data_IF_808361998579
#
_entry.id   IF_808361998579
#
_cell.length_a   1.000
_cell.length_b   1.000
_cell.length_c   1.000
_cell.angle_alpha   90.00
_cell.angle_beta   90.00
_cell.angle_gamma   90.00
#
_symmetry.space_group_name_H-M   'P 1'
#
loop_
_entity.id
_entity.type
_entity.pdbx_description
1 polymer ?
#
# COMPACT_ATOMS: atom_id res chain seq x y z
N UNK A 1 9.71 7.18 5.42
CA UNK A 1 9.69 7.69 3.57
C UNK A 1 9.32 7.02 2.93
N UNK A 2 8.59 7.34 1.88
CA UNK A 2 7.77 6.25 0.45
C UNK A 2 8.54 6.77 -0.43
N UNK A 3 8.89 5.90 -1.58
CA UNK A 3 9.53 5.92 -3.08
C UNK A 3 8.15 5.70 -4.02
N UNK A 4 8.04 6.71 -4.86
CA UNK A 4 7.12 6.10 -6.03
C UNK A 4 7.67 6.72 -7.95
N UNK A 5 7.22 6.30 -8.83
CA UNK A 5 7.66 6.26 -9.78
C UNK A 5 6.30 7.05 -10.57
N UNK A 6 5.97 8.50 -10.22
CA UNK A 6 4.83 9.04 -11.07
C UNK A 6 4.96 9.12 -12.67
N UNK A 7 3.69 9.58 -13.37
CA UNK A 7 4.09 10.03 -14.64
C UNK A 7 4.99 11.41 -14.71
N UNK A 8 5.34 11.85 -15.94
CA UNK A 8 6.87 12.73 -15.90
C UNK A 8 5.77 14.02 -15.65
N UNK A 9 4.66 14.25 -15.47
CA UNK A 9 3.55 15.68 -15.34
C UNK A 9 2.88 15.30 -13.58
N UNK A 10 2.72 14.33 -13.23
CA UNK A 10 2.09 14.08 -11.89
C UNK A 10 2.94 14.21 -10.77
N UNK A 11 2.52 14.61 -9.53
CA UNK A 11 3.18 14.55 -7.88
C UNK A 11 3.04 13.44 -7.39
N UNK A 12 3.14 13.27 -6.15
CA UNK A 12 3.83 12.42 -5.83
C UNK A 12 2.05 11.32 -5.35
N UNK A 13 0.91 12.14 -5.44
CA UNK A 13 0.02 11.34 -5.62
C UNK A 13 -0.42 10.89 -6.97
N UNK A 14 -0.60 11.38 -7.94
CA UNK A 14 -0.71 11.09 -9.35
C UNK A 14 -2.55 10.80 -9.10
N UNK A 15 -3.06 10.12 -10.06
CA UNK A 15 -4.45 9.54 -9.95
C UNK A 15 -5.18 9.42 -8.59
N UNK A 16 -4.38 9.15 -7.44
CA UNK A 16 -4.76 8.94 -5.92
C UNK A 16 -5.83 10.20 -5.81
N UNK A 17 -5.49 10.97 -6.09
CA UNK A 17 -5.74 12.55 -5.76
C UNK A 17 -7.55 12.28 -6.16
N UNK A 18 -7.78 11.74 -7.26
CA UNK A 18 -9.70 11.81 -7.68
C UNK A 18 -10.13 10.29 -8.22
N UNK A 19 -8.85 9.42 -7.75
CA UNK A 19 -9.36 7.57 -8.41
C UNK A 19 -9.85 6.96 -6.67
N UNK A 20 -10.34 6.47 -6.63
CA UNK A 20 -10.41 5.20 -5.69
C UNK A 20 -9.74 3.65 -5.75
N UNK A 21 -8.81 3.43 -7.32
CA UNK A 21 -8.40 2.57 -7.35
C UNK A 21 -7.78 2.90 -8.29
N UNK A 22 -6.36 2.67 -8.37
CA UNK A 22 -5.32 3.69 -9.06
C UNK A 22 -3.88 1.79 -8.75
N UNK A 23 -3.68 1.60 -10.49
CA UNK A 23 -1.97 1.17 -9.70
C UNK A 23 -0.77 1.89 -10.43
N UNK A 24 0.00 1.91 -9.05
CA UNK A 24 1.19 2.13 -8.90
C UNK A 24 2.55 1.73 -9.22
N UNK A 25 3.21 2.68 -9.68
CA UNK A 25 4.82 1.94 -9.37
C UNK A 25 5.41 2.38 -8.02
N UNK A 26 5.27 1.43 -6.96
CA UNK A 26 5.81 1.51 -5.66
C UNK A 26 7.29 1.21 -5.59
N UNK A 27 8.37 1.82 -5.89
CA UNK A 27 9.83 1.51 -5.41
C UNK A 27 9.61 0.89 -3.97
N UNK A 28 9.71 1.55 -3.04
CA UNK A 28 9.62 0.80 -1.58
C UNK A 28 9.22 2.11 -0.56
N UNK A 29 9.06 1.33 0.63
CA UNK A 29 9.10 2.61 1.90
C UNK A 29 10.54 2.20 2.70
N UNK A 30 11.03 3.29 3.54
CA UNK A 30 11.23 2.92 4.62
C UNK A 30 10.54 3.78 6.07
N UNK A 31 10.64 2.52 6.85
CA UNK A 31 10.11 2.65 8.64
C UNK A 31 11.14 2.60 9.75
N UNK A 32 11.69 3.84 10.27
CA UNK A 32 12.53 3.61 11.44
C UNK A 32 12.76 2.42 12.24
N UNK A 33 13.34 1.56 12.24
CA UNK A 33 13.94 -0.06 12.53
C UNK A 33 15.03 -0.63 11.42
N UNK A 34 15.15 -2.15 12.28
CA UNK A 34 16.13 -3.00 11.73
C UNK A 34 16.46 -2.94 10.33
N UNK A 35 17.29 -2.21 9.90
CA UNK A 35 18.04 -2.20 8.26
C UNK A 35 18.08 -3.49 7.77
N UNK A 36 17.36 -3.30 6.77
CA UNK A 36 17.77 -4.53 5.47
C UNK A 36 17.47 -4.18 4.32
N UNK A 37 18.40 -3.91 3.34
CA UNK A 37 17.69 -4.12 2.08
C UNK A 37 17.02 -4.73 1.66
N UNK A 38 16.25 -3.48 1.05
CA UNK A 38 14.84 -4.51 0.52
C UNK A 38 14.89 -5.40 -0.84
N UNK A 39 14.49 -6.88 -0.62
CA UNK A 39 15.15 -7.68 -1.86
C UNK A 39 13.53 -7.59 -2.85
N UNK A 40 13.54 -7.83 -3.63
CA UNK A 40 12.10 -8.24 -4.41
C UNK A 40 11.88 -10.43 -4.66
N UNK A 41 10.43 -9.98 -4.41
CA UNK A 41 10.69 -11.62 -5.41
C UNK A 41 11.45 -11.73 -6.56
N UNK A 42 12.11 -12.74 -6.38
CA UNK A 42 13.00 -13.43 -7.22
C UNK A 42 12.16 -13.18 -9.16
N UNK A 43 12.99 -12.68 -10.14
CA UNK A 43 12.42 -12.79 -11.09
C UNK A 43 11.56 -11.17 -10.95
N UNK A 44 11.20 -10.41 -10.16
CA UNK A 44 10.33 -9.26 -10.16
C UNK A 44 11.04 -7.99 -10.28
N UNK A 45 10.77 -6.68 -10.34
CA UNK A 45 11.48 -5.69 -10.29
C UNK A 45 10.47 -4.38 -10.89
N UNK A 46 10.87 -3.50 -10.11
CA UNK A 46 9.47 -2.43 -10.41
C UNK A 46 10.68 -1.18 -11.78
N UNK A 47 9.33 -1.39 -12.75
CA UNK A 47 9.86 -0.55 -13.78
C UNK A 47 9.99 1.13 -13.76
N UNK A 48 10.95 1.75 -14.05
CA UNK A 48 10.93 3.02 -14.31
C UNK A 48 11.48 3.26 -15.52
N UNK A 49 10.57 3.58 -16.26
CA UNK A 49 9.80 3.88 -17.68
C UNK A 49 11.03 5.49 -18.15
N UNK A 50 11.22 5.84 -19.35
CA UNK A 50 12.27 6.87 -19.83
C UNK A 50 11.82 7.88 -19.30
N UNK A 51 12.02 9.17 -18.99
CA UNK A 51 11.46 10.18 -18.40
C UNK A 51 10.50 10.33 -17.49
N UNK A 52 10.77 9.15 -16.63
CA UNK A 52 10.19 9.39 -15.57
C UNK A 52 11.12 9.50 -14.42
N UNK A 53 10.67 10.00 -12.91
CA UNK A 53 11.50 10.61 -12.02
C UNK A 53 10.68 9.65 -10.89
N UNK A 54 11.89 9.93 -9.35
CA UNK A 54 11.53 9.26 -8.41
C UNK A 54 10.91 10.17 -7.65
N UNK A 55 9.39 10.04 -6.92
CA UNK A 55 8.89 11.03 -6.26
C UNK A 55 8.86 10.85 -4.28
N UNK A 56 9.72 11.24 -3.58
CA UNK A 56 9.89 10.89 -2.04
C UNK A 56 8.96 11.92 -1.40
N UNK A 57 8.39 11.01 -0.79
CA UNK A 57 7.60 11.63 0.78
C UNK A 57 8.00 11.09 1.93
N UNK A 58 8.45 12.72 2.66
CA UNK A 58 9.24 12.21 4.24
C UNK A 58 8.24 12.76 5.14
N UNK A 59 8.16 11.74 6.03
CA UNK A 59 7.58 11.90 7.27
C UNK A 59 8.40 12.16 8.68
N UNK A 60 8.86 13.81 8.80
CA UNK A 60 9.59 14.28 10.04
C UNK A 60 8.56 14.28 11.01
N UNK A 61 9.22 13.81 11.94
CA UNK A 61 8.92 14.31 13.67
C UNK A 61 9.86 15.26 14.32
N UNK A 62 9.55 16.73 14.58
CA UNK A 62 10.48 17.37 15.10
C UNK A 62 10.87 17.07 16.40
N UNK A 63 12.27 16.76 16.77
CA UNK A 63 12.96 16.60 17.88
C UNK A 63 13.43 17.74 18.77
N UNK A 64 12.61 19.29 18.03
CA UNK A 64 13.05 20.02 18.81
C UNK A 64 14.51 21.38 18.99
N UNK A 65 15.19 20.31 17.71
CA UNK A 65 16.99 20.86 17.30
C UNK A 65 16.97 21.08 15.82
N UNK A 66 18.08 22.06 15.53
CA UNK A 66 17.76 22.38 14.16
C UNK A 66 18.75 21.58 13.49
N UNK A 67 18.29 20.55 12.59
CA UNK A 67 19.28 19.41 11.73
C UNK A 67 19.18 19.74 10.69
N UNK A 68 21.20 19.46 10.03
CA UNK A 68 20.04 19.07 8.48
C UNK A 68 20.11 17.68 8.32
N UNK A 69 19.01 17.37 7.33
CA UNK A 69 19.18 15.64 7.08
C UNK A 69 19.73 16.10 5.35
N UNK A 70 20.68 14.80 5.24
CA UNK A 70 21.04 14.44 4.16
C UNK A 70 20.63 12.68 3.67
N UNK A 71 19.81 12.72 3.52
CA UNK A 71 19.14 11.31 2.98
C UNK A 71 19.47 10.72 1.61
N UNK A 72 20.07 9.52 1.28
CA UNK A 72 20.57 9.09 0.43
C UNK A 72 19.64 7.90 0.12
N UNK A 73 19.25 6.94 -1.34
CA UNK A 73 18.83 6.22 -2.10
C UNK A 73 19.34 5.30 -2.66
N UNK A 74 19.86 3.95 -2.25
CA UNK A 74 20.77 2.94 -3.03
C UNK A 74 19.18 2.39 -3.79
N UNK A 75 19.95 2.07 -5.33
CA UNK A 75 19.30 1.07 -6.13
C UNK A 75 20.34 -0.01 -6.98
N UNK A 76 19.59 -0.86 -6.85
CA UNK A 76 19.94 -2.21 -7.27
C UNK A 76 18.98 -1.97 -8.91
N UNK A 77 20.00 -1.78 -10.03
CA UNK A 77 19.11 -2.18 -11.14
C UNK A 77 19.29 -3.98 -11.88
N UNK A 78 18.45 -4.46 -12.51
CA UNK A 78 18.86 -5.70 -13.19
C UNK A 78 19.29 -5.46 -14.81
N UNK A 79 19.48 -6.14 -15.44
CA UNK A 79 20.00 -6.39 -16.92
C UNK A 79 18.58 -6.18 -17.69
N UNK A 80 18.49 -5.17 -18.59
CA UNK A 80 17.30 -5.30 -19.28
C UNK A 80 16.92 -6.97 -20.50
N UNK A 81 17.65 -7.57 -20.53
CA UNK A 81 17.67 -8.84 -20.48
C UNK A 81 17.20 -9.77 -19.67
N UNK A 82 17.09 -8.83 -18.47
CA UNK A 82 16.49 -10.69 -17.28
C UNK A 82 15.02 -10.75 -17.29
N UNK A 83 14.49 -10.46 -18.00
CA UNK A 83 12.67 -10.66 -18.79
C UNK A 83 11.73 -10.33 -17.32
N UNK A 84 12.76 -9.51 -16.42
CA UNK A 84 11.70 -8.83 -14.65
C UNK A 84 10.19 -9.03 -15.35
N UNK A 85 9.45 -9.45 -14.14
CA UNK A 85 8.05 -9.14 -14.40
C UNK A 85 7.95 -7.75 -13.58
N UNK A 86 6.98 -6.95 -13.99
CA UNK A 86 6.89 -6.01 -12.95
C UNK A 86 5.91 -6.06 -11.94
N UNK A 87 6.30 -5.29 -11.10
CA UNK A 87 5.77 -5.39 -9.57
C UNK A 87 5.10 -3.82 -9.05
N UNK A 88 4.15 -4.06 -8.95
CA UNK A 88 2.88 -2.88 -8.75
C UNK A 88 2.47 -2.34 -7.46
N UNK A 89 1.64 -1.06 -7.14
CA UNK A 89 0.48 -1.56 -6.11
C UNK A 89 -0.29 -0.73 -6.35
N UNK A 90 -1.66 -1.69 -5.96
CA UNK A 90 -2.56 -1.63 -6.17
C UNK A 90 -3.91 -0.90 -5.33
N UNK A 91 -3.66 0.39 -5.12
CA UNK A 91 -4.35 1.37 -4.11
C UNK A 91 -5.62 1.24 -4.16
N UNK A 92 -6.14 0.65 -3.29
CA UNK A 92 -7.98 0.33 -2.76
C UNK A 92 -8.82 1.33 -1.88
N UNK A 93 -9.52 2.40 -2.50
CA UNK A 93 -9.39 3.28 -0.80
C UNK A 93 -11.17 3.98 -1.34
N UNK A 94 -11.78 4.22 0.02
CA UNK A 94 -12.82 4.79 0.06
C UNK A 94 -12.54 6.77 -0.10
N UNK A 95 -14.11 6.66 -0.34
CA UNK A 95 -14.09 8.51 -0.02
C UNK A 95 -15.41 8.72 0.62
N UNK A 96 -15.07 9.51 2.27
CA UNK A 96 -16.61 9.41 2.90
C UNK A 96 -16.13 10.85 3.58
N UNK A 97 -16.92 11.23 4.64
CA UNK A 97 -17.15 12.47 5.69
C UNK A 97 -17.02 11.15 6.99
N UNK A 98 -16.28 11.39 7.89
CA UNK A 98 -16.07 11.23 8.82
C UNK A 98 -16.91 12.13 9.70
N UNK A 99 -18.14 11.65 10.71
CA UNK A 99 -18.57 12.17 11.34
C UNK A 99 -18.09 12.29 12.60
N UNK A 100 -17.72 13.47 13.57
CA UNK A 100 -17.49 13.79 15.32
C UNK A 100 -18.18 12.59 16.35
N UNK A 101 -17.07 12.72 17.02
CA UNK A 101 -17.17 11.45 18.02
C UNK A 101 -17.70 10.25 17.62
N UNK A 102 -17.66 9.73 16.75
CA UNK A 102 -17.76 8.60 16.04
C UNK A 102 -16.39 7.62 16.59
N UNK A 103 -16.64 6.47 17.41
CA UNK A 103 -15.39 5.46 18.18
C UNK A 103 -15.52 4.19 16.88
N UNK A 104 -16.19 3.92 15.89
CA UNK A 104 -16.03 2.98 14.57
C UNK A 104 -16.92 3.33 13.70
N UNK A 105 -16.49 3.92 12.96
CA UNK A 105 -16.86 4.38 11.49
C UNK A 105 -16.32 2.78 10.12
N UNK A 106 -17.42 2.32 9.87
CA UNK A 106 -16.84 1.13 8.93
C UNK A 106 -16.40 1.71 7.85
N UNK A 107 -15.77 1.30 7.41
CA UNK A 107 -15.43 1.11 5.86
C UNK A 107 -14.89 0.32 4.92
N UNK A 108 -15.62 0.22 3.52
CA UNK A 108 -15.43 -1.15 3.10
C UNK A 108 -14.83 -0.24 1.13
N UNK A 109 -13.88 -0.93 0.74
CA UNK A 109 -13.58 -0.58 -0.45
C UNK A 109 -13.12 -1.67 -1.00
N UNK A 110 -13.39 -1.77 -2.59
CA UNK A 110 -13.36 -3.10 -3.27
C UNK A 110 -12.94 -2.62 -4.60
N UNK A 111 -12.46 -3.65 -5.86
CA UNK A 111 -11.92 -3.72 -6.67
C UNK A 111 -12.15 -4.71 -7.55
N UNK A 112 -12.37 -5.27 -8.84
CA UNK A 112 -12.49 -6.29 -9.43
C UNK A 112 -11.09 -6.18 -10.21
N UNK A 113 -10.39 -7.37 -10.36
CA UNK A 113 -9.42 -7.57 -11.00
C UNK A 113 -9.73 -8.40 -12.35
N UNK A 114 -8.95 -8.23 -13.48
CA UNK A 114 -9.60 -8.27 -14.88
C UNK A 114 -8.26 -9.75 -15.51
N UNK A 115 -7.32 -9.42 -14.80
CA UNK A 115 -6.13 -10.67 -14.90
C UNK A 115 -5.47 -11.48 -13.98
N UNK A 116 -5.91 -12.83 -14.10
CA UNK A 116 -4.63 -13.46 -12.91
C UNK A 116 -3.22 -12.59 -12.51
N UNK A 117 -3.26 -12.55 -10.76
CA UNK A 117 -2.13 -11.54 -10.33
C UNK A 117 -1.42 -12.68 -9.27
N UNK A 118 -0.23 -12.20 -8.65
CA UNK A 118 0.21 -12.84 -7.43
C UNK A 118 0.29 -11.38 -6.34
N UNK A 119 -0.59 -11.79 -5.07
CA UNK A 119 -0.04 -10.81 -4.38
C UNK A 119 1.25 -11.23 -3.56
N UNK A 120 1.63 -10.06 -3.32
CA UNK A 120 3.24 -10.60 -2.16
C UNK A 120 3.43 -9.40 -0.93
N UNK A 121 2.39 -8.67 -1.08
CA UNK A 121 2.61 -7.79 0.34
C UNK A 121 1.12 -6.92 0.17
N UNK A 122 0.99 -6.20 1.23
CA UNK A 122 -0.23 -5.27 1.79
C UNK A 122 0.91 -4.08 2.63
N UNK A 123 0.08 -2.91 2.77
CA UNK A 123 -0.41 -1.66 3.43
C UNK A 123 -1.12 -1.07 3.56
N UNK A 124 -1.42 -0.64 4.78
CA UNK A 124 -2.68 0.03 5.47
C UNK A 124 -2.08 1.43 5.47
N UNK A 125 -2.91 2.44 4.84
CA UNK A 125 -2.80 3.52 5.29
C UNK A 125 -3.93 4.74 5.80
N UNK A 126 -3.79 4.69 6.79
CA UNK A 126 -5.36 5.72 7.25
C UNK A 126 -4.13 6.71 8.02
N UNK A 127 -4.89 8.04 8.15
CA UNK A 127 -4.41 9.14 9.23
C UNK A 127 -4.72 8.63 10.30
N UNK A 128 -4.63 10.17 11.43
CA UNK A 128 -4.47 9.66 12.64
C UNK A 128 -5.76 8.97 13.55
N UNK A 129 -6.99 8.90 12.63
CA UNK A 129 -8.42 8.07 12.89
C UNK A 129 -8.02 6.74 12.75
N UNK A 130 -7.26 6.32 12.20
CA UNK A 130 -7.29 5.14 11.59
C UNK A 130 -7.02 3.54 12.91
N UNK A 131 -8.32 3.02 12.77
CA UNK A 131 -8.63 1.71 14.10
C UNK A 131 -8.14 0.61 13.50
N UNK A 132 -8.53 -0.05 12.16
CA UNK A 132 -8.60 -1.46 12.36
C UNK A 132 -8.18 -1.62 10.19
N UNK A 133 -7.94 -1.67 9.75
CA UNK A 133 -8.04 -2.73 8.14
C UNK A 133 -7.68 -4.38 8.37
N UNK A 134 -8.24 -4.98 7.18
CA UNK A 134 -8.36 -6.18 6.36
C UNK A 134 -8.15 -6.35 5.30
N UNK A 135 -7.17 -7.02 4.39
CA UNK A 135 -6.92 -7.48 2.89
C UNK A 135 -7.94 -8.45 2.93
N UNK A 136 -8.45 -8.93 1.91
CA UNK A 136 -9.71 -9.93 1.74
C UNK A 136 -9.50 -9.62 -0.03
N UNK A 137 -9.34 -11.55 -0.91
CA UNK A 137 -9.29 -11.45 -1.96
C UNK A 137 -10.98 -12.41 -1.94
N UNK A 138 -12.17 -12.37 -2.57
CA UNK A 138 -13.27 -12.81 -3.00
C UNK A 138 -13.28 -13.34 -4.35
N UNK A 139 -13.47 -14.95 -4.39
CA UNK A 139 -13.03 -15.73 -5.71
C UNK A 139 -14.49 -15.38 -6.14
N UNK A 140 -14.93 -15.84 -7.45
CA UNK A 140 -15.68 -15.49 -8.53
C UNK A 140 -16.96 -16.44 -8.02
N UNK A 141 -16.55 -17.07 -6.93
CA UNK A 141 -17.62 -18.20 -6.31
C UNK A 141 -18.66 -17.56 -4.80
N UNK A 142 -17.70 -16.23 -4.65
CA UNK A 142 -18.03 -15.48 -3.29
C UNK A 142 -17.62 -15.84 -2.48
N UNK A 143 -16.33 -17.07 -2.54
CA UNK A 143 -15.95 -17.28 -1.50
C UNK A 143 -14.39 -16.42 -0.57
N UNK A 144 -14.18 -15.88 0.62
CA UNK A 144 -13.41 -15.12 1.13
C UNK A 144 -12.08 -15.82 1.34
N UNK A 145 -11.08 -15.13 1.44
CA UNK A 145 -10.11 -15.45 1.65
C UNK A 145 -9.39 -14.43 2.57
N UNK A 146 -8.48 -14.03 3.63
CA UNK A 146 -8.57 -12.82 4.31
C UNK A 146 -6.79 -13.26 4.24
N UNK A 147 -5.87 -11.90 3.24
CA UNK A 147 -4.79 -12.78 3.51
C UNK A 147 -3.59 -11.86 4.22
N UNK A 148 -4.46 -10.28 4.48
CA UNK A 148 -3.63 -10.03 5.96
C UNK A 148 -5.24 -9.22 6.70
N UNK A 149 -4.39 -9.15 7.83
CA UNK A 149 -5.12 -8.03 9.26
C UNK A 149 -4.25 -7.68 10.01
N UNK A 150 -4.42 -6.50 10.12
CA UNK A 150 -3.97 -5.03 11.31
C UNK A 150 -5.08 -4.58 12.07
N UNK A 151 -5.60 -5.66 13.56
CA UNK A 151 -6.50 -5.50 13.97
C UNK A 151 -6.82 -4.34 14.88
N UNK A 152 -5.48 -3.86 15.15
CA UNK A 152 -4.87 -2.83 16.23
C UNK A 152 -4.27 -1.74 15.17
N UNK A 153 -4.87 -0.99 14.41
CA UNK A 153 -3.82 0.40 13.51
C UNK A 153 -2.93 0.75 14.56
N UNK A 154 -1.90 1.32 14.25
CA UNK A 154 -1.20 2.56 14.67
C UNK A 154 -0.54 3.41 13.87
N UNK A 155 -0.84 4.51 13.61
CA UNK A 155 -0.69 5.71 13.11
C UNK A 155 0.55 5.89 12.96
N UNK A 156 2.04 5.61 14.51
CA UNK A 156 3.12 5.51 13.93
C UNK A 156 3.77 4.09 13.29
N UNK A 157 3.54 3.34 13.32
CA UNK A 157 3.45 2.23 12.52
C UNK A 157 2.88 1.53 11.41
N UNK A 158 2.94 1.80 10.02
CA UNK A 158 2.58 1.88 9.14
C UNK A 158 3.66 1.15 7.75
N UNK A 159 4.24 -0.24 8.28
CA UNK A 159 5.14 -0.62 7.37
C UNK A 159 4.15 -1.05 6.65
N UNK A 160 5.47 -1.37 5.18
CA UNK A 160 4.98 -2.63 3.98
C UNK A 160 4.83 -4.19 4.55
N UNK A 161 3.95 -4.89 4.39
CA UNK A 161 3.87 -5.84 5.05
C UNK A 161 3.78 -6.68 4.27
N UNK A 162 5.15 -7.44 3.86
CA UNK A 162 5.39 -8.74 2.89
C UNK A 162 4.75 -10.24 3.51
N UNK A 163 3.65 -11.03 2.60
CA UNK A 163 2.86 -12.47 2.87
C UNK A 163 4.27 -13.09 3.16
N UNK A 164 4.32 -14.20 3.97
CA UNK A 164 4.98 -15.48 3.66
C UNK A 164 5.47 -16.09 2.74
N UNK A 165 3.85 -16.08 2.30
CA UNK A 165 3.47 -16.95 1.18
C UNK A 165 2.87 -16.19 0.16
N UNK A 166 3.56 -16.11 -1.58
CA UNK A 166 2.99 -14.75 -2.14
C UNK A 166 0.81 -15.46 -2.56
N UNK A 167 0.22 -15.06 -3.09
CA UNK A 167 -1.08 -15.64 -3.35
C UNK A 167 -1.55 -15.14 -4.52
N UNK A 168 -1.54 -16.44 -4.99
CA UNK A 168 -2.18 -16.07 -6.47
C UNK A 168 -3.87 -15.66 -6.81
N UNK A 169 -4.23 -14.90 -7.31
CA UNK A 169 -5.89 -14.61 -7.64
C UNK A 169 -5.99 -14.41 -9.03
N UNK A 170 -7.13 -15.03 -9.40
CA UNK A 170 -7.52 -14.99 -10.42
C UNK A 170 -8.29 -14.19 -10.94
N UNK A 171 -8.38 -14.01 -12.23
CA UNK A 171 -9.02 -12.82 -13.06
C UNK A 171 -10.58 -13.07 -12.61
N UNK A 172 -11.39 -12.21 -12.75
CA UNK A 172 -12.89 -12.57 -11.66
C UNK A 172 -12.53 -11.89 -10.57
N UNK A 173 -11.82 -12.28 -10.16
CA UNK A 173 -11.96 -12.17 -8.46
C UNK A 173 -12.35 -10.52 -8.03
N UNK A 174 -12.17 -10.23 -6.65
CA UNK A 174 -12.28 -9.04 -5.93
C UNK A 174 -11.43 -9.06 -4.89
N UNK A 175 -10.85 -7.79 -4.98
CA UNK A 175 -9.68 -7.49 -4.18
C UNK A 175 -10.50 -5.79 -2.93
N UNK A 176 -10.75 -6.64 -1.43
CA UNK A 176 -11.32 -5.70 -0.73
C UNK A 176 -10.61 -5.56 0.00
N UNK A 177 -10.72 -4.13 1.11
CA UNK A 177 -10.49 -4.00 1.90
C UNK A 177 -11.81 -3.34 3.25
N UNK A 178 -11.30 -4.09 4.37
CA UNK A 178 -12.76 -3.51 5.30
C UNK A 178 -11.80 -2.84 6.47
N UNK A 179 -12.45 -2.14 7.29
CA UNK A 179 -11.88 -1.27 8.54
C UNK A 179 -12.64 -0.84 8.91
N UNK A 180 -11.96 0.57 9.86
CA UNK A 180 -13.10 1.40 10.72
C UNK A 180 -11.77 2.51 10.80
N UNK A 181 -12.63 3.60 10.71
CA UNK A 181 -11.85 4.52 11.47
C UNK A 181 -12.21 4.97 12.96
N UNK A 182 -11.98 5.62 13.98
CA UNK A 182 -11.95 6.14 15.59
C UNK A 182 -11.65 7.55 15.18
N UNK A 183 -13.08 8.56 15.17
CA UNK A 183 -12.85 9.81 15.70
C UNK A 183 -13.22 10.26 17.38
N UNK A 184 -13.84 9.06 18.04
CA UNK A 184 -14.06 9.63 19.29
C UNK A 184 -12.74 10.49 19.92
N UNK A 185 -13.10 10.99 21.09
CA UNK A 185 -11.98 11.44 22.50
C UNK A 185 -11.88 10.23 22.76
N UNK A 186 -12.02 8.86 23.13
CA UNK A 186 -11.67 8.10 22.96
C UNK A 186 -9.95 7.77 22.17
N UNK A 187 -9.86 7.96 21.25
CA UNK A 187 -8.35 7.76 20.41
C UNK A 187 -7.29 8.34 20.34
N UNK A 188 -6.07 8.10 21.50
CA UNK A 188 -5.06 9.22 21.60
C UNK A 188 -4.53 9.82 20.48
N UNK A 189 -4.16 9.22 19.40
CA UNK A 189 -3.89 9.96 18.20
C UNK A 189 -4.85 11.10 17.35
N UNK A 190 -5.72 10.80 17.91
CA UNK A 190 -7.20 12.20 17.27
C UNK A 190 -6.54 13.32 17.87
N UNK A 191 -6.56 14.19 16.71
CA UNK A 191 -6.61 15.85 16.95
C UNK A 191 -7.42 16.06 17.52
N UNK A 192 -8.60 16.04 17.12
CA UNK A 192 -9.73 17.00 17.38
C UNK A 192 -11.07 16.05 16.94
N UNK A 193 -11.88 15.82 18.07
CA UNK A 193 -12.60 14.49 17.58
C UNK A 193 -14.44 15.62 17.65
N UNK A 194 -14.30 16.29 18.06
CA UNK A 194 -15.09 17.56 17.76
C UNK A 194 -15.79 18.15 16.52
N UNK A 195 -14.53 18.03 15.41
CA UNK A 195 -14.88 18.28 14.05
C UNK A 195 -15.60 16.84 12.99
N UNK A 196 -16.28 16.83 12.08
CA UNK A 196 -16.21 16.30 10.48
C UNK A 196 -15.24 16.62 10.34
N UNK A 197 -14.46 15.11 9.93
CA UNK A 197 -13.06 15.27 8.54
C UNK A 197 -13.54 14.93 7.34
N UNK A 198 -13.35 15.43 6.43
CA UNK A 198 -13.82 14.81 4.75
C UNK A 198 -12.44 13.90 4.65
N UNK A 199 -12.83 13.02 3.98
CA UNK A 199 -11.35 12.20 2.80
C UNK A 199 -10.52 13.08 2.44
N UNK A 200 -9.54 13.39 2.69
CA UNK A 200 -8.60 13.72 1.76
C UNK A 200 -6.60 13.50 1.84
N UNK A 201 -5.62 13.89 1.21
CA UNK A 201 -4.48 13.39 1.07
C UNK A 201 -3.32 13.97 2.04
N UNK A 202 -4.21 15.25 2.89
CA UNK A 202 -3.53 15.87 3.95
C UNK A 202 -3.54 15.53 5.30
N UNK A 203 -2.61 15.19 5.99
CA UNK A 203 -2.48 14.66 7.53
C UNK A 203 -3.39 15.73 8.36
N UNK A 204 -4.12 16.45 8.27
CA UNK A 204 -5.39 17.07 8.71
C UNK A 204 -6.82 17.24 8.14
N UNK A 205 -6.68 16.26 7.46
CA UNK A 205 -7.57 15.54 6.42
C UNK A 205 -7.64 13.59 6.53
N UNK A 206 -8.56 13.27 6.59
CA UNK A 206 -8.44 11.51 6.59
C UNK A 206 -8.24 10.42 5.41
N UNK A 207 -7.70 9.31 5.64
CA UNK A 207 -7.50 8.46 4.14
C UNK A 207 -7.97 6.96 4.88
N UNK A 208 -8.26 5.72 3.82
CA UNK A 208 -8.46 4.74 4.17
C UNK A 208 -8.54 4.47 2.73
N UNK A 209 -7.27 3.47 2.59
CA UNK A 209 -6.67 3.27 1.25
C UNK A 209 -5.81 1.97 1.60
N UNK A 210 -6.13 0.60 1.50
CA UNK A 210 -4.99 -0.58 1.24
C UNK A 210 -4.59 -0.11 0.43
N UNK A 211 -3.29 -0.81 -0.49
CA UNK A 211 -2.07 -0.97 -1.43
C UNK A 211 -2.26 -2.13 -1.17
N UNK A 212 -2.32 -3.21 -2.29
CA UNK A 212 -1.94 -4.37 -2.46
C UNK A 212 -0.82 -4.58 -3.46
N UNK A 213 0.42 -5.06 -2.87
CA UNK A 213 1.59 -5.01 -3.66
C UNK A 213 1.15 -6.67 -4.48
N UNK A 214 1.39 -6.58 -6.17
CA UNK A 214 1.62 -7.56 -6.84
C UNK A 214 2.22 -7.50 -7.89
N UNK A 215 1.60 -8.40 -9.01
CA UNK A 215 2.59 -8.71 -10.61
C UNK A 215 1.57 -9.56 -10.96
N UNK A 216 1.52 -9.71 -12.52
CA UNK A 216 0.21 -10.25 -13.25
C UNK A 216 1.42 -12.09 -13.15
N UNK A 217 0.24 -12.87 -13.17
CA UNK A 217 0.40 -14.20 -13.43
C UNK A 217 0.77 -14.52 -14.86
N UNK A 218 1.49 -14.90 -15.34
CA UNK A 218 2.25 -15.11 -16.81
C UNK A 218 3.08 -14.10 -17.50
N UNK A 219 3.38 -12.93 -16.54
CA UNK A 219 4.68 -12.59 -16.57
C UNK A 219 5.65 -13.35 -16.64
N UNK A 220 6.87 -13.41 -17.08
CA UNK A 220 8.04 -14.27 -16.84
C UNK A 220 8.49 -14.85 -15.54
N UNK A 221 7.49 -15.63 -14.50
CA UNK A 221 8.08 -15.60 -13.54
C UNK A 221 8.71 -16.91 -13.38
N UNK A 222 9.97 -17.06 -13.04
CA UNK A 222 10.69 -18.44 -12.86
C UNK A 222 9.97 -19.51 -11.45
N UNK A 223 8.99 -19.71 -12.17
CA UNK A 223 8.72 -21.06 -11.38
C UNK A 223 8.37 -22.25 -12.16
N UNK A 224 9.80 -22.28 -12.13
CA UNK A 224 9.48 -23.82 -12.87
C UNK A 224 10.45 -24.62 -12.42
N UNK A 225 10.39 -24.79 -11.23
CA UNK A 225 11.33 -25.79 -10.40
C UNK A 225 10.86 -26.03 -8.68
N UNK A 226 9.65 -27.22 -8.77
CA UNK A 226 9.49 -27.48 -7.83
C UNK A 226 9.51 -29.07 -8.99
N UNK A 227 10.35 -30.22 -8.94
CA UNK A 227 10.75 -31.06 -9.63
C UNK A 227 10.56 -32.24 -8.06
N UNK A 228 9.12 -32.78 -8.10
CA UNK A 228 9.06 -34.22 -7.51
C UNK A 228 10.47 -34.81 -8.18
N UNK A 229 11.26 -35.24 -7.20
CA UNK A 229 11.82 -36.31 -7.45
C UNK A 229 13.33 -36.51 -6.37
N UNK A 230 13.28 -36.93 -5.14
CA UNK A 230 14.04 -37.98 -4.60
C UNK A 230 14.04 -37.99 -2.93
#
# INVERSE_FOLDING_TARGET
>A
LMVFVPAPAEDFWGEERQQRVVSRRFVEGYAPGPHRAIEFDKGTGVFIPEGHKLSLQFHYVTNGQSTVDETELGLYFANSSAGLVERRALAVGARFELPADVADFPLVAETKIDTDIVVTGVRARMSYRGKKMRFIAVDAAGKENILFSVPAYNYGWQPHYLLDKPVAIAAGSVLRVEGALDNSISNPTNPDSTRAIAWGLESWEEMFTGYFTYYEAGAPSATSEISAND
#
